data_IF_948572719620
#
_entry.id   IF_948572719620
#
_cell.length_a   1.000
_cell.length_b   1.000
_cell.length_c   1.000
_cell.angle_alpha   90.00
_cell.angle_beta   90.00
_cell.angle_gamma   90.00
#
_symmetry.space_group_name_H-M   'P 1'
#
loop_
_entity.id
_entity.type
_entity.pdbx_description
1 polymer ?
#
# COMPACT_ATOMS: atom_id res chain seq x y z
N UNK A 1 15.14 25.53 0.04
CA UNK A 1 16.26 25.28 -0.86
C UNK A 1 16.11 23.64 -0.42
N UNK A 2 15.87 22.92 -2.14
CA UNK A 2 15.67 21.77 -1.76
C UNK A 2 17.20 21.33 -2.28
N UNK A 3 17.51 20.41 -1.37
CA UNK A 3 19.06 19.41 -2.21
C UNK A 3 19.06 18.55 -3.22
N UNK A 4 19.85 19.15 -4.14
CA UNK A 4 20.59 18.18 -5.32
C UNK A 4 21.13 17.15 -5.22
N UNK A 5 20.54 16.03 -5.87
CA UNK A 5 21.26 14.83 -5.93
C UNK A 5 22.60 15.25 -6.44
N UNK A 6 24.10 14.93 -5.73
CA UNK A 6 25.16 15.26 -6.31
C UNK A 6 25.76 13.93 -6.96
N UNK A 7 25.63 13.63 -8.45
CA UNK A 7 26.13 12.81 -9.30
C UNK A 7 27.56 12.42 -9.44
N UNK A 8 28.33 13.10 -8.14
CA UNK A 8 29.93 13.09 -8.25
C UNK A 8 30.11 11.39 -7.58
N UNK A 9 30.71 10.68 -8.27
CA UNK A 9 31.03 9.32 -7.45
C UNK A 9 32.66 9.64 -6.95
N UNK A 10 32.48 9.19 -5.52
CA UNK A 10 33.85 9.16 -5.13
C UNK A 10 34.69 8.14 -5.71
N UNK A 11 36.25 8.28 -5.65
CA UNK A 11 37.16 7.12 -5.69
C UNK A 11 36.14 6.15 -4.98
N UNK A 12 35.96 5.69 -3.89
CA UNK A 12 35.90 4.65 -3.45
C UNK A 12 34.29 4.00 -3.84
N UNK A 13 33.20 4.85 -4.56
CA UNK A 13 31.80 4.53 -5.08
C UNK A 13 32.58 3.70 -6.31
N UNK A 14 33.92 3.53 -7.50
CA UNK A 14 34.43 3.53 -8.43
C UNK A 14 34.46 2.17 -8.32
N UNK A 15 35.52 2.02 -6.62
CA UNK A 15 36.33 0.34 -6.20
C UNK A 15 35.11 -0.38 -5.30
N UNK A 16 34.02 0.39 -4.74
CA UNK A 16 32.41 -0.91 -4.33
C UNK A 16 31.91 -1.13 -5.61
N UNK A 17 31.86 -0.12 -6.64
CA UNK A 17 30.79 -0.78 -8.22
C UNK A 17 32.05 -1.85 -8.63
N UNK A 18 33.03 -1.79 -8.54
CA UNK A 18 33.58 -2.66 -9.26
C UNK A 18 33.66 -4.42 -8.43
N UNK A 19 32.91 -4.79 -7.35
CA UNK A 19 32.62 -5.72 -6.63
C UNK A 19 31.50 -5.75 -7.47
N UNK A 20 30.72 -5.15 -7.85
CA UNK A 20 29.34 -5.28 -8.32
C UNK A 20 28.97 -6.25 -9.45
N UNK A 21 30.18 -6.34 -10.06
CA UNK A 21 30.91 -7.37 -11.30
C UNK A 21 30.57 -8.90 -10.74
N UNK A 22 30.89 -9.10 -9.95
CA UNK A 22 30.82 -10.34 -9.50
C UNK A 22 29.22 -11.16 -9.51
N UNK A 23 28.32 -10.17 -9.12
CA UNK A 23 26.64 -10.16 -9.20
C UNK A 23 26.51 -11.34 -10.11
N UNK A 24 26.09 -12.09 -10.64
CA UNK A 24 25.36 -12.56 -11.81
C UNK A 24 23.93 -12.35 -12.15
N UNK A 25 23.46 -11.73 -11.17
CA UNK A 25 21.78 -11.66 -10.89
C UNK A 25 21.42 -9.98 -10.42
N UNK A 26 20.33 -9.42 -11.47
CA UNK A 26 20.14 -8.13 -10.69
C UNK A 26 19.19 -8.54 -9.28
N UNK A 27 19.36 -7.41 -8.19
CA UNK A 27 18.80 -7.71 -7.38
C UNK A 27 17.54 -6.79 -7.19
N UNK A 28 16.43 -7.16 -7.01
CA UNK A 28 15.26 -6.42 -6.26
C UNK A 28 15.02 -5.06 -6.83
N UNK A 29 16.14 -4.54 -5.66
CA UNK A 29 16.33 -3.01 -5.35
C UNK A 29 16.66 -2.36 -6.99
N UNK A 30 17.65 -2.74 -7.90
CA UNK A 30 18.58 -2.57 -9.04
C UNK A 30 16.71 -2.78 -9.88
N UNK A 31 16.34 -3.97 -9.49
CA UNK A 31 14.89 -3.40 -10.77
C UNK A 31 13.93 -2.89 -10.47
N UNK A 32 13.35 -2.44 -8.95
CA UNK A 32 12.82 -1.43 -8.84
C UNK A 32 13.60 -0.12 -9.20
N UNK A 33 14.57 0.34 -9.61
CA UNK A 33 14.85 1.41 -9.53
C UNK A 33 15.39 1.93 -10.96
N UNK A 34 15.46 0.30 -11.81
CA UNK A 34 14.87 0.68 -13.20
C UNK A 34 13.52 0.78 -13.76
N UNK A 35 12.61 -0.22 -12.64
CA UNK A 35 11.50 -0.34 -12.80
C UNK A 35 10.04 1.40 -12.80
N UNK A 36 10.81 1.69 -11.55
CA UNK A 36 9.85 3.21 -11.13
C UNK A 36 10.50 4.63 -12.14
N UNK A 37 9.71 5.57 -12.47
CA UNK A 37 10.24 7.12 -12.83
C UNK A 37 10.10 7.86 -11.94
N UNK A 38 11.17 7.64 -11.52
CA UNK A 38 11.74 8.41 -10.26
C UNK A 38 11.20 9.93 -10.46
N UNK A 39 11.65 10.51 -11.32
CA UNK A 39 11.52 12.01 -11.98
C UNK A 39 10.17 12.43 -11.84
N UNK A 40 8.72 11.41 -11.98
CA UNK A 40 7.78 11.54 -12.34
C UNK A 40 7.11 11.91 -10.66
N UNK A 41 7.55 11.03 -10.29
CA UNK A 41 7.26 10.82 -8.82
C UNK A 41 7.96 12.22 -7.81
N UNK A 42 9.04 12.14 -8.56
CA UNK A 42 9.38 13.64 -7.63
C UNK A 42 8.97 14.66 -8.01
N UNK A 43 8.51 15.02 -8.94
CA UNK A 43 7.80 15.98 -9.74
C UNK A 43 6.42 16.36 -9.15
N UNK A 44 5.86 15.11 -8.79
CA UNK A 44 4.29 15.20 -7.88
C UNK A 44 4.66 15.77 -6.29
N UNK A 45 5.80 15.69 -5.60
CA UNK A 45 6.38 15.97 -4.85
C UNK A 45 6.48 17.47 -4.39
N UNK A 46 7.39 18.22 -5.21
CA UNK A 46 7.97 19.52 -5.80
C UNK A 46 7.07 20.36 -4.52
N UNK A 47 6.18 20.10 -4.28
CA UNK A 47 5.34 21.14 -3.22
C UNK A 47 5.74 20.81 -1.82
N UNK A 48 6.02 19.87 -1.50
CA UNK A 48 6.15 19.40 -0.07
C UNK A 48 6.74 20.36 0.97
N UNK A 49 8.04 21.11 0.25
CA UNK A 49 9.28 21.58 1.26
C UNK A 49 9.15 22.90 0.97
N UNK A 50 8.50 23.72 1.73
CA UNK A 50 8.41 25.33 2.28
C UNK A 50 10.12 25.37 1.45
N UNK A 51 10.23 26.61 0.74
CA UNK A 51 10.80 27.08 0.01
C UNK A 51 12.00 28.24 1.12
N UNK A 52 12.57 27.78 2.17
CA UNK A 52 13.00 28.34 3.41
C UNK A 52 14.42 29.38 2.98
N UNK A 53 14.86 29.99 2.40
CA UNK A 53 15.87 30.83 1.94
C UNK A 53 17.22 30.80 2.96
N UNK A 54 17.21 30.29 4.21
CA UNK A 54 18.06 30.02 5.35
C UNK A 54 17.60 29.10 6.08
N UNK A 55 19.15 28.02 6.30
CA UNK A 55 19.13 27.01 6.81
C UNK A 55 20.11 25.69 5.78
N UNK A 56 20.30 24.76 6.16
CA UNK A 56 20.63 23.41 5.76
C UNK A 56 19.67 22.80 4.31
N UNK A 57 20.09 22.47 3.43
CA UNK A 57 19.18 21.87 1.94
C UNK A 57 18.47 21.09 2.88
N UNK A 58 17.19 20.77 1.86
CA UNK A 58 16.23 19.70 2.75
C UNK A 58 16.83 18.59 1.88
N UNK A 59 16.46 17.58 2.32
CA UNK A 59 17.01 16.22 1.72
C UNK A 59 16.59 15.99 0.52
N UNK A 60 17.15 15.19 -0.58
CA UNK A 60 16.31 15.14 -1.90
C UNK A 60 15.22 14.51 -1.90
N UNK A 61 13.87 14.92 -2.56
CA UNK A 61 12.71 14.48 -2.28
C UNK A 61 13.03 12.82 -3.31
N UNK A 62 13.83 12.04 -3.80
CA UNK A 62 13.60 11.29 -4.54
C UNK A 62 14.58 10.31 -3.41
N UNK A 63 15.70 10.68 -2.81
CA UNK A 63 16.25 10.12 -1.55
C UNK A 63 15.31 9.64 -0.63
N UNK A 64 14.37 11.06 0.01
CA UNK A 64 13.62 10.43 0.90
C UNK A 64 12.49 9.27 0.34
N UNK A 65 11.80 9.41 -0.92
CA UNK A 65 10.81 8.96 -1.20
C UNK A 65 11.57 7.34 -0.99
N UNK A 66 12.91 7.07 -1.64
CA UNK A 66 13.43 5.37 -1.50
C UNK A 66 13.68 4.88 -0.37
N UNK A 67 13.81 6.17 0.77
CA UNK A 67 14.03 5.55 2.15
C UNK A 67 12.83 5.50 2.60
N UNK A 68 11.74 5.65 2.62
CA UNK A 68 10.19 4.93 2.17
C UNK A 68 9.59 4.01 1.71
N UNK A 69 10.49 3.58 0.24
CA UNK A 69 10.27 2.10 -0.09
C UNK A 69 11.40 1.37 0.55
N UNK A 70 12.43 1.82 0.99
CA UNK A 70 13.29 0.26 1.47
C UNK A 70 12.51 0.50 3.51
N UNK A 71 11.94 1.18 4.02
CA UNK A 71 10.76 1.40 4.99
C UNK A 71 10.41 0.14 4.94
N UNK A 72 9.20 0.32 3.71
CA UNK A 72 8.23 -0.53 3.82
C UNK A 72 8.36 -1.87 3.44
N UNK A 73 9.14 -2.10 2.87
CA UNK A 73 9.75 -3.02 1.36
C UNK A 73 10.58 -4.18 2.73
N UNK A 74 10.99 -3.75 4.04
CA UNK A 74 11.63 -4.29 4.45
C UNK A 74 11.13 -4.39 6.11
N UNK A 75 10.01 -3.51 5.89
CA UNK A 75 9.18 -3.79 7.21
C UNK A 75 10.23 -3.38 8.40
N UNK A 76 11.26 -2.24 8.21
CA UNK A 76 11.89 -1.37 9.22
C UNK A 76 11.21 -0.39 10.15
N UNK A 77 11.52 -0.22 11.48
CA UNK A 77 11.52 0.94 12.10
C UNK A 77 12.39 1.91 11.30
N UNK A 78 11.59 3.66 12.17
CA UNK A 78 12.38 5.01 11.84
C UNK A 78 13.77 4.75 12.34
N UNK A 79 13.91 4.17 13.06
CA UNK A 79 15.76 3.91 13.83
C UNK A 79 16.50 2.82 12.88
N UNK A 80 15.53 1.57 12.77
CA UNK A 80 16.22 0.96 12.03
C UNK A 80 16.37 0.94 10.72
N UNK A 81 15.82 1.88 10.29
CA UNK A 81 16.14 1.89 8.59
C UNK A 81 17.20 3.03 8.30
N UNK A 82 17.22 3.96 9.64
CA UNK A 82 18.93 4.97 9.75
C UNK A 82 19.83 3.59 9.79
N UNK A 83 20.10 2.80 10.50
CA UNK A 83 21.03 1.54 11.21
C UNK A 83 20.94 0.98 9.84
N UNK A 84 20.19 0.52 8.62
CA UNK A 84 20.05 -0.43 7.95
C UNK A 84 21.02 0.66 6.54
N UNK A 85 21.23 1.86 6.62
CA UNK A 85 21.24 2.92 5.77
C UNK A 85 23.07 2.78 6.13
N UNK A 86 23.34 2.73 7.22
CA UNK A 86 24.61 2.46 7.36
C UNK A 86 25.41 1.60 6.94
N UNK A 87 24.84 0.14 7.83
CA UNK A 87 25.53 -0.96 7.15
C UNK A 87 25.29 -1.33 6.03
N UNK A 88 24.43 -1.14 5.13
CA UNK A 88 23.75 -1.97 3.59
C UNK A 88 24.12 -1.05 2.14
N UNK A 89 25.56 -1.16 2.11
CA UNK A 89 25.63 -0.67 1.03
C UNK A 89 24.37 -0.86 -0.35
N UNK A 90 24.02 -1.77 -0.21
CA UNK A 90 22.81 -1.87 -1.66
C UNK A 90 21.96 -0.94 -0.78
N UNK A 91 21.49 -0.25 0.23
CA UNK A 91 20.21 0.38 0.42
C UNK A 91 21.00 2.03 0.34
N UNK A 92 22.53 2.34 0.29
CA UNK A 92 23.02 3.48 -0.04
C UNK A 92 22.86 3.30 -1.73
N UNK A 93 23.09 2.64 -2.52
CA UNK A 93 23.10 2.63 -3.58
C UNK A 93 21.38 2.87 -3.86
N UNK A 94 21.07 2.30 -3.62
CA UNK A 94 19.67 2.43 -3.75
C UNK A 94 18.65 3.74 -3.68
N UNK A 95 19.17 4.32 -2.50
CA UNK A 95 18.48 5.83 -2.63
C UNK A 95 19.35 6.53 -3.26
N UNK A 96 20.86 6.31 -4.01
CA UNK A 96 21.73 7.50 -4.81
C UNK A 96 22.58 8.27 -4.36
N UNK A 97 22.44 7.34 -2.89
CA UNK A 97 23.78 8.65 -1.61
C UNK A 97 25.07 8.05 -2.02
N UNK A 98 26.40 9.13 -2.29
CA UNK A 98 27.50 8.95 -2.01
C UNK A 98 28.15 8.20 -1.05
N UNK A 99 29.41 7.12 -1.08
CA UNK A 99 29.61 6.69 0.13
C UNK A 99 30.40 7.57 1.56
N UNK A 100 30.63 9.07 0.70
CA UNK A 100 30.83 9.86 2.05
C UNK A 100 29.66 10.68 2.29
N UNK A 101 28.85 10.53 1.52
CA UNK A 101 27.28 11.78 2.09
C UNK A 101 26.63 11.26 3.39
N UNK A 102 26.45 12.29 4.26
CA UNK A 102 25.71 11.99 5.32
C UNK A 102 24.12 11.13 4.88
N UNK A 103 24.54 10.51 5.94
CA UNK A 103 23.57 9.33 5.65
C UNK A 103 21.89 10.20 6.32
N UNK A 104 20.62 10.25 5.82
CA UNK A 104 19.33 10.61 6.30
C UNK A 104 19.39 10.00 7.37
N UNK A 105 18.75 10.82 8.99
CA UNK A 105 18.69 10.53 10.07
C UNK A 105 17.22 9.97 10.10
N UNK A 106 16.76 9.26 11.44
CA UNK A 106 15.41 8.81 11.38
C UNK A 106 14.29 10.13 11.64
N UNK A 107 14.67 11.29 11.87
CA UNK A 107 13.88 12.12 12.10
C UNK A 107 13.68 12.96 11.17
N UNK A 108 14.50 13.05 10.00
CA UNK A 108 13.67 13.58 8.71
C UNK A 108 13.20 12.72 8.07
N UNK A 109 13.60 10.88 7.89
CA UNK A 109 12.54 10.50 7.06
C UNK A 109 11.08 10.46 7.95
N UNK A 110 10.78 10.96 8.83
CA UNK A 110 9.97 10.54 9.92
C UNK A 110 9.02 11.80 9.33
N UNK A 111 9.70 13.09 9.37
CA UNK A 111 9.05 14.47 8.98
C UNK A 111 8.55 14.27 7.55
N UNK A 112 9.49 14.15 6.71
CA UNK A 112 9.18 13.95 5.04
C UNK A 112 7.68 13.45 4.76
N UNK A 113 7.59 12.17 5.86
CA UNK A 113 6.31 11.14 5.92
C UNK A 113 5.34 11.95 6.51
N UNK A 114 4.90 12.45 7.31
CA UNK A 114 4.34 13.93 7.83
C UNK A 114 3.66 14.78 6.79
N UNK A 115 5.06 15.14 6.06
CA UNK A 115 4.48 16.08 5.04
C UNK A 115 4.15 15.59 4.24
N UNK A 116 4.10 14.24 3.77
CA UNK A 116 3.31 12.99 2.27
C UNK A 116 2.15 13.23 2.88
N UNK A 117 1.66 13.24 4.19
CA UNK A 117 0.44 13.20 4.31
C UNK A 117 -0.34 14.50 4.81
N UNK A 118 0.35 15.36 5.24
CA UNK A 118 -0.59 16.97 5.15
C UNK A 118 -0.82 17.11 3.92
N UNK A 119 0.24 17.04 2.54
CA UNK A 119 -0.21 17.90 1.54
C UNK A 119 -0.81 16.71 0.58
N UNK A 120 -1.58 15.36 0.84
CA UNK A 120 -2.30 15.06 0.46
C UNK A 120 -2.05 14.20 -0.99
N UNK A 121 -0.86 14.04 -1.03
CA UNK A 121 -0.92 13.16 -2.37
C UNK A 121 -0.27 12.11 -2.65
N UNK A 122 -0.86 11.02 -1.63
CA UNK A 122 -0.51 9.97 -1.35
C UNK A 122 -1.32 9.43 -2.45
N UNK A 123 -2.55 9.54 -2.87
CA UNK A 123 -3.12 8.92 -3.98
C UNK A 123 -2.78 9.18 -4.80
N UNK A 124 -2.60 10.67 -5.52
CA UNK A 124 -1.84 10.81 -6.62
C UNK A 124 0.04 10.05 -7.01
N UNK A 125 0.49 9.98 -5.98
CA UNK A 125 1.91 8.84 -6.38
C UNK A 125 0.93 7.22 -6.28
N UNK A 126 0.27 7.03 -5.67
CA UNK A 126 -0.17 5.62 -6.26
C UNK A 126 -0.58 5.27 -7.50
N UNK A 127 -1.84 6.45 -8.08
CA UNK A 127 -2.02 6.80 -9.35
C UNK A 127 -1.09 6.85 -10.46
N UNK A 128 -0.04 7.71 -10.36
CA UNK A 128 0.92 7.57 -10.89
C UNK A 128 1.61 6.44 -11.09
N UNK A 129 1.84 5.55 -10.44
CA UNK A 129 2.60 4.12 -10.51
C UNK A 129 1.52 3.17 -11.20
N UNK A 130 -0.18 2.90 -10.95
CA UNK A 130 -1.16 2.88 -12.10
C UNK A 130 -1.00 2.77 -13.16
N UNK A 131 -0.74 4.29 -13.53
CA UNK A 131 -0.36 4.89 -14.66
C UNK A 131 0.75 3.83 -15.84
N UNK A 132 1.87 3.88 -15.07
CA UNK A 132 3.39 3.73 -15.06
C UNK A 132 3.14 2.15 -15.61
N UNK A 133 2.51 1.09 -14.73
CA UNK A 133 1.67 -0.04 -15.61
C UNK A 133 0.81 -0.11 -16.34
N UNK A 134 0.13 0.86 -16.34
CA UNK A 134 -1.04 0.18 -17.19
C UNK A 134 0.03 0.64 -18.80
N UNK A 135 1.08 1.91 -18.87
CA UNK A 135 1.79 2.27 -19.91
C UNK A 135 2.41 0.85 -20.52
N UNK A 136 2.73 -0.03 -19.61
CA UNK A 136 3.41 -1.33 -19.62
C UNK A 136 2.48 -2.29 -20.03
N UNK A 137 1.44 -2.04 -20.16
CA UNK A 137 0.17 -3.36 -20.71
C UNK A 137 0.02 -4.16 -19.76
N UNK A 138 0.35 -4.28 -18.74
CA UNK A 138 -0.03 -5.10 -17.91
C UNK A 138 -1.37 -5.38 -16.98
N UNK A 139 -2.24 -4.44 -17.32
CA UNK A 139 -3.39 -3.77 -16.50
C UNK A 139 -4.61 -4.59 -17.77
N UNK A 140 -5.35 -5.37 -17.12
CA UNK A 140 -5.88 -6.07 -18.54
C UNK A 140 -7.34 -6.21 -18.62
N UNK A 141 -8.14 -5.61 -17.62
CA UNK A 141 -9.10 -4.69 -17.23
C UNK A 141 -9.92 -5.88 -17.83
N UNK A 142 -10.13 -7.25 -17.57
CA UNK A 142 -10.96 -8.38 -17.75
C UNK A 142 -12.23 -8.23 -16.69
N UNK A 143 -11.80 -7.51 -15.48
CA UNK A 143 -12.24 -7.71 -13.88
C UNK A 143 -11.98 -7.05 -13.01
N UNK A 144 -12.61 -6.90 -11.67
CA UNK A 144 -12.01 -6.47 -10.30
C UNK A 144 -12.44 -7.61 -9.52
N UNK A 145 -11.41 -7.23 -8.97
CA UNK A 145 -11.34 -8.78 -7.60
C UNK A 145 -11.31 -7.44 -6.44
N UNK A 146 -13.07 -7.63 -5.35
CA UNK A 146 -12.97 -6.75 -4.31
C UNK A 146 -12.43 -7.69 -3.05
N UNK A 147 -11.81 -7.33 -2.23
CA UNK A 147 -11.69 -8.00 -1.15
C UNK A 147 -11.10 -6.72 -0.22
N UNK A 148 -10.95 -6.97 1.61
CA UNK A 148 -10.68 -6.48 2.73
C UNK A 148 -9.74 -7.66 3.34
N UNK A 149 -8.83 -6.66 4.16
CA UNK A 149 -8.32 -7.43 5.57
C UNK A 149 -8.26 -6.45 6.54
N UNK A 150 -8.49 -7.37 7.54
CA UNK A 150 -8.99 -6.93 9.15
C UNK A 150 -7.29 -6.76 9.58
N UNK A 151 -6.51 -5.70 9.63
CA UNK A 151 -5.06 -5.15 10.36
C UNK A 151 -5.22 -4.31 12.20
N UNK A 152 -4.78 -5.24 13.20
CA UNK A 152 -4.76 -5.29 14.26
C UNK A 152 -4.08 -3.58 14.55
N UNK A 153 -4.44 -2.89 15.42
CA UNK A 153 -4.20 -1.48 15.91
C UNK A 153 -2.70 -1.88 16.89
N UNK A 154 -1.91 -1.06 16.65
CA UNK A 154 -0.79 -1.01 17.54
C UNK A 154 -0.94 -1.13 18.80
N UNK A 155 -2.26 -0.37 19.12
CA UNK A 155 -2.22 0.18 20.91
C UNK A 155 -4.24 -0.32 20.95
N UNK A 156 -4.02 -1.11 22.01
CA UNK A 156 -5.38 -1.82 22.30
C UNK A 156 -5.72 -1.17 23.82
N UNK A 157 -6.89 -0.58 23.33
CA UNK A 157 -7.10 0.32 25.46
C UNK A 157 -7.77 -0.86 25.91
N UNK A 158 -7.23 -0.46 27.07
CA UNK A 158 -7.38 -1.67 27.72
C UNK A 158 -8.74 -2.22 28.64
N UNK A 159 -9.69 -1.43 28.22
CA UNK A 159 -11.40 -2.03 28.13
C UNK A 159 -12.03 -1.65 26.75
N UNK A 160 -11.97 -2.77 26.02
CA UNK A 160 -12.88 -2.77 25.05
C UNK A 160 -14.36 -2.36 24.58
N UNK A 161 -14.74 -1.78 26.10
CA UNK A 161 -16.21 -1.94 25.65
C UNK A 161 -16.40 -0.51 26.81
N UNK A 162 -15.87 0.31 26.90
CA UNK A 162 -16.05 1.95 27.10
C UNK A 162 -14.83 2.56 26.71
N UNK A 163 -15.14 2.73 25.26
CA UNK A 163 -14.06 4.12 24.58
C UNK A 163 -14.58 5.19 24.83
N UNK A 164 -14.47 6.04 25.44
CA UNK A 164 -15.18 7.59 25.21
C UNK A 164 -15.46 8.27 24.12
N UNK A 165 -16.42 8.22 23.30
CA UNK A 165 -16.35 9.05 22.33
C UNK A 165 -15.61 10.93 22.28
N UNK A 166 -15.76 11.11 23.53
CA UNK A 166 -15.44 12.44 24.21
C UNK A 166 -14.59 12.98 25.62
N UNK A 167 -13.56 11.89 25.22
CA UNK A 167 -12.51 12.28 26.79
C UNK A 167 -11.52 13.14 26.80
N UNK A 168 -11.66 14.40 26.98
CA UNK A 168 -10.50 15.37 27.17
C UNK A 168 -9.31 15.38 27.25
N UNK A 169 -8.78 14.02 27.84
CA UNK A 169 -7.52 13.21 27.76
C UNK A 169 -7.36 12.21 26.56
N UNK A 170 -6.81 12.13 25.89
CA UNK A 170 -6.31 11.32 24.90
C UNK A 170 -5.30 10.79 25.69
N UNK A 171 -4.82 9.93 26.31
CA UNK A 171 -3.75 8.98 26.09
C UNK A 171 -3.02 8.60 25.44
N UNK A 172 -1.79 8.96 25.40
CA UNK A 172 -0.57 8.39 24.55
C UNK A 172 -0.74 6.97 24.01
N UNK A 173 -1.44 6.45 25.01
CA UNK A 173 -1.43 4.74 24.49
C UNK A 173 -2.37 4.31 24.48
N UNK A 174 -3.52 4.85 23.84
CA UNK A 174 -4.68 4.41 22.53
C UNK A 174 -4.40 4.48 21.47
N UNK A 175 -4.95 4.10 20.25
CA UNK A 175 -5.35 4.74 18.61
C UNK A 175 -6.83 4.95 19.14
N UNK A 176 -7.51 5.76 18.86
CA UNK A 176 -8.75 6.17 19.23
C UNK A 176 -9.35 6.40 17.79
N UNK A 177 -8.37 6.30 16.70
CA UNK A 177 -9.32 5.87 14.95
C UNK A 177 -9.40 4.37 14.69
N UNK A 178 -8.62 3.67 15.68
CA UNK A 178 -8.88 1.87 15.57
C UNK A 178 -10.22 1.60 16.28
N UNK A 179 -11.39 1.50 15.59
CA UNK A 179 -12.52 0.73 15.89
C UNK A 179 -13.00 -1.33 15.84
N UNK A 180 -13.34 -1.08 16.99
CA UNK A 180 -13.92 -2.92 16.91
C UNK A 180 -14.65 -3.32 16.11
N UNK A 181 -14.39 -4.20 15.41
CA UNK A 181 -14.95 -5.22 14.90
C UNK A 181 -15.27 -6.73 14.98
N UNK A 182 -15.94 -8.00 14.44
CA UNK A 182 -16.61 -8.67 15.32
C UNK A 182 -15.96 -9.70 13.55
N UNK A 183 -15.38 -10.67 13.40
CA UNK A 183 -15.19 -12.03 12.43
C UNK A 183 -14.89 -13.20 12.60
N UNK A 184 -16.23 -13.92 12.58
CA UNK A 184 -15.56 -15.31 12.93
C UNK A 184 -15.43 -15.39 14.64
N UNK A 185 -16.80 -15.01 15.02
CA UNK A 185 -16.87 -15.10 16.68
C UNK A 185 -15.69 -14.02 17.50
N UNK A 186 -14.74 -14.12 16.52
CA UNK A 186 -13.18 -13.06 17.49
C UNK A 186 -13.73 -11.65 17.02
N UNK A 187 -13.30 -11.21 18.20
CA UNK A 187 -12.83 -9.89 18.42
C UNK A 187 -12.05 -9.06 17.76
N UNK A 188 -11.62 -8.19 17.12
CA UNK A 188 -10.67 -7.13 16.37
C UNK A 188 -10.63 -6.31 16.57
N UNK A 189 -9.51 -5.31 17.17
CA UNK A 189 -9.57 -4.00 17.63
C UNK A 189 -8.23 -3.44 16.37
N UNK A 190 -8.62 -2.05 15.38
CA UNK A 190 -7.67 -1.78 14.61
C UNK A 190 -8.50 -1.55 13.04
N UNK A 191 -7.71 -1.89 11.98
CA UNK A 191 -7.92 -0.80 11.07
C UNK A 191 -8.96 -2.38 9.76
N UNK A 192 -9.46 -1.56 8.75
CA UNK A 192 -9.50 -2.41 7.32
C UNK A 192 -8.79 -1.66 6.14
N UNK A 193 -7.86 -2.96 5.16
CA UNK A 193 -7.54 -2.59 3.97
C UNK A 193 -8.65 -2.83 3.02
N UNK A 194 -8.76 -2.23 2.24
CA UNK A 194 -9.73 -2.65 1.44
C UNK A 194 -9.10 -2.37 -0.23
N UNK A 195 -9.20 -3.09 -0.77
CA UNK A 195 -8.56 -3.27 -2.23
C UNK A 195 -9.39 -3.66 -3.26
N UNK A 196 -9.03 -3.25 -4.19
CA UNK A 196 -9.67 -3.22 -5.75
C UNK A 196 -8.76 -3.95 -6.68
N UNK A 197 -8.09 -5.64 -6.65
CA UNK A 197 -7.28 -5.91 -7.90
C UNK A 197 -7.82 -6.52 -8.94
N UNK A 198 -6.96 -5.86 -10.16
CA UNK A 198 -7.61 -6.17 -11.67
C UNK A 198 -7.00 -8.05 -11.77
N UNK A 199 -8.44 -8.99 -12.58
CA UNK A 199 -8.24 -9.55 -12.49
C UNK A 199 -7.79 -10.65 -13.67
N UNK A 200 -6.52 -11.39 -13.14
CA UNK A 200 -5.43 -12.05 -13.75
C UNK A 200 -4.21 -11.52 -13.87
N UNK A 201 -3.59 -10.14 -13.50
CA UNK A 201 -2.76 -9.70 -13.40
C UNK A 201 -2.25 -9.43 -11.81
N UNK A 202 -3.54 -9.66 -10.79
CA UNK A 202 -3.62 -9.10 -9.65
C UNK A 202 -2.88 -7.61 -9.11
N UNK A 203 -2.84 -6.79 -10.35
CA UNK A 203 -2.38 -5.29 -9.77
C UNK A 203 -3.80 -4.54 -9.03
N UNK A 204 -2.99 -4.11 -7.84
CA UNK A 204 -3.59 -3.26 -6.82
C UNK A 204 -4.37 -1.92 -7.67
N UNK A 205 -5.30 -1.53 -8.11
CA UNK A 205 -6.08 -0.40 -9.21
C UNK A 205 -6.56 0.99 -8.07
N UNK A 206 -7.47 0.31 -7.11
CA UNK A 206 -7.77 1.28 -5.75
C UNK A 206 -7.34 0.52 -4.54
N UNK A 207 -6.91 1.42 -3.14
CA UNK A 207 -7.27 0.89 -2.57
C UNK A 207 -7.89 2.15 -1.46
N UNK A 208 -8.82 1.61 -0.51
CA UNK A 208 -8.89 2.05 0.82
C UNK A 208 -8.91 1.66 1.94
N UNK A 209 -8.51 2.98 3.58
CA UNK A 209 -8.32 2.32 4.22
C UNK A 209 -9.14 2.83 5.58
N UNK A 210 -9.70 2.06 6.17
CA UNK A 210 -10.70 2.04 7.27
C UNK A 210 -10.68 2.07 8.18
N UNK A 211 -11.08 2.75 9.82
CA UNK A 211 -11.36 2.00 10.76
C UNK A 211 -12.39 0.57 10.76
N UNK A 212 -11.99 -0.35 11.47
CA UNK A 212 -12.70 -1.78 11.17
C UNK A 212 -13.92 -2.16 11.44
N UNK A 213 -14.95 -0.97 12.15
CA UNK A 213 -16.01 -1.03 11.86
C UNK A 213 -16.68 -0.57 11.07
N UNK A 214 -15.96 -0.07 10.04
CA UNK A 214 -16.63 0.46 8.85
C UNK A 214 -17.23 -1.03 7.84
N UNK A 215 -18.52 -0.92 7.60
CA UNK A 215 -19.03 -2.46 6.65
C UNK A 215 -18.26 -1.93 5.62
N UNK A 216 -17.75 -3.25 4.95
CA UNK A 216 -17.44 -3.63 3.59
C UNK A 216 -18.30 -2.78 2.42
N UNK A 217 -19.24 -3.31 2.51
CA UNK A 217 -20.50 -2.68 1.11
C UNK A 217 -20.44 -1.19 1.29
N UNK A 218 -20.22 -0.21 2.12
CA UNK A 218 -19.84 0.63 1.79
C UNK A 218 -18.95 1.51 1.02
N UNK A 219 -17.53 0.52 1.12
CA UNK A 219 -17.02 1.11 0.23
C UNK A 219 -16.56 0.35 -1.35
N UNK A 220 -17.68 -0.03 -1.51
CA UNK A 220 -17.68 -1.07 -2.65
C UNK A 220 -17.71 -0.13 -4.30
N UNK A 221 -18.93 0.98 -4.43
CA UNK A 221 -18.82 2.33 -5.28
C UNK A 221 -17.55 2.81 -5.52
N UNK A 222 -16.86 3.00 -4.51
CA UNK A 222 -15.47 3.99 -4.30
C UNK A 222 -14.46 2.94 -5.10
N UNK A 223 -14.53 1.28 -4.80
CA UNK A 223 -13.63 0.37 -5.22
C UNK A 223 -13.79 0.19 -6.68
N UNK A 224 -14.90 0.06 -7.33
CA UNK A 224 -15.18 0.59 -8.88
C UNK A 224 -14.30 1.40 -9.39
N UNK A 225 -13.42 0.70 -10.39
CA UNK A 225 -12.95 1.64 -11.19
C UNK A 225 -14.11 1.98 -12.47
N UNK A 226 -14.70 1.30 -13.15
CA UNK A 226 -15.60 1.76 -13.98
C UNK A 226 -15.28 1.63 -15.64
N UNK A 227 -14.34 0.84 -15.51
CA UNK A 227 -13.57 0.27 -16.81
C UNK A 227 -13.55 -1.22 -16.72
N UNK A 228 -14.77 -2.11 -15.89
CA UNK A 228 -14.66 -3.23 -15.52
C UNK A 228 -15.62 -4.19 -16.77
N UNK A 229 -15.34 -5.42 -17.07
CA UNK A 229 -16.59 -6.39 -17.89
C UNK A 229 -17.03 -7.50 -16.74
N UNK A 230 -16.27 -7.59 -15.40
CA UNK A 230 -17.22 -8.39 -14.23
C UNK A 230 -16.33 -7.50 -13.09
N UNK A 231 -17.32 -7.98 -11.69
CA UNK A 231 -16.74 -7.27 -10.72
C UNK A 231 -16.88 -8.48 -9.54
N UNK A 232 -16.04 -8.73 -8.79
CA UNK A 232 -16.45 -10.41 -8.24
C UNK A 232 -15.81 -9.43 -6.11
N UNK A 233 -16.83 -10.18 -6.05
CA UNK A 233 -16.62 -9.76 -4.12
C UNK A 233 -17.17 -10.46 -3.25
N UNK A 234 -17.14 -10.43 -1.74
CA UNK A 234 -17.48 -11.48 -0.84
C UNK A 234 -19.23 -10.97 -0.62
N UNK A 235 -19.45 -12.11 -0.18
CA UNK A 235 -20.49 -12.09 0.38
C UNK A 235 -20.75 -10.82 1.60
N UNK A 236 -20.16 -10.38 2.18
CA UNK A 236 -20.01 -8.88 2.78
C UNK A 236 -20.00 -7.47 1.91
N UNK A 237 -19.95 -8.02 1.03
CA UNK A 237 -20.60 -6.89 -0.13
C UNK A 237 -21.54 -6.91 -0.82
N UNK A 238 -22.13 -7.68 -0.41
CA UNK A 238 -23.36 -7.86 -1.20
C UNK A 238 -24.85 -7.18 -0.92
N UNK A 239 -24.89 -6.25 -1.67
CA UNK A 239 -26.19 -5.28 -1.64
C UNK A 239 -26.88 -5.14 -3.08
N UNK A 240 -28.14 -5.35 -2.72
CA UNK A 240 -29.08 -5.15 -4.08
C UNK A 240 -28.71 -4.00 -5.26
N UNK A 241 -28.56 -2.48 -4.59
CA UNK A 241 -28.45 -1.93 -5.27
C UNK A 241 -27.25 -1.42 -6.58
N UNK A 242 -26.28 -2.13 -5.70
CA UNK A 242 -24.80 -2.18 -6.06
C UNK A 242 -24.86 -3.50 -7.66
N UNK A 243 -25.92 -4.01 -6.95
CA UNK A 243 -25.85 -5.51 -7.90
C UNK A 243 -26.87 -5.08 -9.45
N UNK A 244 -28.18 -4.07 -8.49
CA UNK A 244 -28.61 -3.33 -9.91
C UNK A 244 -27.88 -2.78 -10.94
N UNK A 245 -27.27 -1.63 -10.15
CA UNK A 245 -26.20 -0.82 -10.84
C UNK A 245 -25.01 -1.20 -12.05
N UNK A 246 -24.70 -2.69 -11.27
CA UNK A 246 -24.07 -3.17 -12.20
C UNK A 246 -24.46 -3.67 -13.51
N UNK A 247 -25.67 -4.63 -13.53
CA UNK A 247 -26.18 -4.86 -14.59
C UNK A 247 -26.46 -4.08 -15.29
N UNK A 248 -26.80 -2.67 -15.10
CA UNK A 248 -27.53 -1.73 -16.08
C UNK A 248 -26.26 -1.44 -16.90
N UNK A 249 -25.20 -1.60 -16.32
CA UNK A 249 -23.71 -0.78 -16.93
C UNK A 249 -23.61 -1.93 -17.63
N UNK A 250 -24.02 -3.19 -17.67
CA UNK A 250 -23.61 -4.42 -18.53
C UNK A 250 -22.45 -5.24 -18.06
N UNK A 251 -22.24 -4.77 -16.72
CA UNK A 251 -20.95 -5.45 -15.61
C UNK A 251 -21.45 -6.71 -15.25
N UNK A 252 -20.76 -7.75 -15.24
CA UNK A 252 -21.16 -9.20 -14.73
C UNK A 252 -21.00 -9.41 -13.43
N UNK A 253 -21.55 -9.43 -12.52
CA UNK A 253 -21.80 -9.00 -11.29
C UNK A 253 -21.38 -10.57 -10.51
N UNK A 254 -20.31 -10.62 -10.22
CA UNK A 254 -19.56 -12.17 -9.41
C UNK A 254 -19.66 -11.96 -7.65
N UNK A 255 -20.34 -10.87 -7.45
CA UNK A 255 -20.38 -11.18 -6.37
C UNK A 255 -21.26 -11.92 -5.05
N UNK A 256 -20.61 -12.74 -4.56
CA UNK A 256 -21.48 -14.25 -3.87
C UNK A 256 -22.97 -13.67 -3.27
N UNK A 257 -23.78 -14.10 -3.72
CA UNK A 257 -25.17 -14.40 -2.92
C UNK A 257 -24.95 -14.54 -1.33
N UNK A 258 -25.57 -14.01 -0.95
CA UNK A 258 -25.94 -14.04 0.96
C UNK A 258 -27.10 -14.71 1.20
N UNK A 259 -26.97 -15.78 1.91
CA UNK A 259 -28.69 -16.11 2.67
C UNK A 259 -29.16 -15.36 3.32
N UNK A 260 -30.64 -15.29 3.35
CA UNK A 260 -31.22 -14.75 4.45
C UNK A 260 -32.20 -15.18 5.54
N UNK A 261 -32.05 -14.28 6.49
CA UNK A 261 -33.19 -15.41 7.32
C UNK A 261 -34.39 -16.00 7.06
N UNK A 262 -34.31 -17.60 7.17
CA UNK A 262 -35.53 -17.76 6.94
C UNK A 262 -35.59 -18.29 5.32
N UNK A 263 -34.45 -17.76 4.52
CA UNK A 263 -34.39 -18.50 3.07
C UNK A 263 -33.24 -18.61 2.75
N UNK A 264 -32.60 -19.74 3.19
CA UNK A 264 -30.80 -20.50 2.60
C UNK A 264 -30.95 -20.61 0.74
N UNK A 265 -29.70 -20.53 0.58
CA UNK A 265 -29.26 -20.17 -0.72
C UNK A 265 -30.17 -21.87 -1.69
N UNK A 266 -30.40 -21.71 -2.50
CA UNK A 266 -30.68 -22.51 -3.64
C UNK A 266 -29.24 -23.05 -4.24
N UNK A 267 -29.62 -24.53 -4.43
CA UNK A 267 -28.57 -25.64 -4.88
C UNK A 267 -28.01 -24.76 -6.01
N UNK A 268 -28.48 -23.97 -7.36
CA UNK A 268 -27.94 -23.20 -8.18
C UNK A 268 -27.04 -22.03 -7.49
N UNK A 269 -27.40 -21.24 -6.61
CA UNK A 269 -26.84 -19.78 -6.03
C UNK A 269 -25.58 -21.19 -5.40
N UNK A 270 -25.84 -22.03 -4.95
CA UNK A 270 -24.92 -22.40 -4.07
C UNK A 270 -23.32 -22.63 -5.15
N UNK A 271 -24.07 -23.22 -6.54
CA UNK A 271 -22.91 -23.60 -6.97
C UNK A 271 -22.44 -22.22 -8.17
N UNK A 272 -23.16 -21.52 -7.91
CA UNK A 272 -22.65 -20.01 -9.06
C UNK A 272 -21.91 -19.65 -7.98
N UNK A 273 -21.95 -19.29 -6.43
CA UNK A 273 -20.94 -18.53 -5.41
C UNK A 273 -19.71 -19.45 -5.66
N UNK A 274 -19.71 -20.84 -5.76
CA UNK A 274 -18.55 -21.61 -5.81
C UNK A 274 -17.64 -21.64 -7.21
N UNK A 275 -18.34 -21.03 -8.23
CA UNK A 275 -17.97 -20.69 -9.42
C UNK A 275 -17.16 -19.32 -9.05
N UNK A 276 -17.83 -18.36 -8.69
CA UNK A 276 -17.49 -16.81 -8.40
C UNK A 276 -16.12 -16.85 -7.53
N UNK A 277 -16.40 -17.91 -6.38
CA UNK A 277 -15.28 -18.11 -5.29
C UNK A 277 -13.65 -18.30 -6.28
N UNK A 278 -13.99 -19.39 -7.05
CA UNK A 278 -12.66 -19.50 -7.41
C UNK A 278 -12.21 -18.17 -8.42
N UNK A 279 -12.60 -17.56 -9.18
CA UNK A 279 -11.89 -16.32 -9.68
C UNK A 279 -11.44 -15.15 -8.55
N UNK A 280 -12.59 -14.93 -7.34
CA UNK A 280 -11.95 -14.13 -6.51
C UNK A 280 -10.93 -14.50 -5.20
N UNK A 281 -10.85 -15.64 -5.64
CA UNK A 281 -9.54 -16.08 -4.46
C UNK A 281 -8.10 -15.45 -4.73
N UNK A 282 -8.20 -15.00 -6.09
CA UNK A 282 -7.24 -14.30 -6.63
C UNK A 282 -6.66 -13.50 -5.67
N UNK A 283 -7.60 -12.45 -5.64
CA UNK A 283 -7.60 -11.28 -4.30
C UNK A 283 -6.77 -11.45 -3.30
N UNK A 284 -6.64 -12.72 -2.75
CA UNK A 284 -5.49 -13.22 -1.73
C UNK A 284 -4.17 -12.82 -1.68
N UNK A 285 -4.05 -12.84 -2.88
CA UNK A 285 -2.19 -13.07 -3.25
C UNK A 285 -1.77 -12.02 -2.46
N UNK A 286 -2.31 -10.51 -2.65
CA UNK A 286 -1.43 -9.37 -2.08
C UNK A 286 -1.58 -9.50 -0.72
N UNK A 287 -2.40 -9.58 -0.30
CA UNK A 287 -2.45 -9.59 1.13
C UNK A 287 -1.47 -11.30 1.77
N UNK A 288 -1.27 -11.92 1.12
CA UNK A 288 -0.52 -12.63 1.25
C UNK A 288 1.22 -11.98 1.24
N UNK A 289 1.12 -11.41 0.29
CA UNK A 289 2.35 -10.75 -0.06
C UNK A 289 2.75 -9.81 1.69
N UNK A 290 1.42 -8.60 1.62
CA UNK A 290 2.04 -8.02 2.80
C UNK A 290 1.95 -8.83 3.82
N UNK A 291 1.40 -10.01 4.36
CA UNK A 291 1.58 -10.41 6.01
C UNK A 291 2.86 -11.30 5.46
N UNK A 292 3.00 -12.09 4.79
CA UNK A 292 4.11 -12.88 4.63
C UNK A 292 5.70 -12.37 4.17
N UNK A 293 6.10 -11.01 3.03
CA UNK A 293 6.98 -11.04 2.84
C UNK A 293 7.05 -9.40 3.18
N UNK A 294 6.08 -8.57 3.89
CA UNK A 294 6.24 -7.26 4.41
C UNK A 294 5.94 -7.29 5.82
N UNK A 295 5.65 -8.28 6.32
CA UNK A 295 5.69 -8.35 7.77
C UNK A 295 4.34 -7.46 8.17
N UNK A 296 3.28 -7.43 7.49
CA UNK A 296 1.80 -6.07 7.79
C UNK A 296 1.20 -7.42 8.40
N UNK A 297 1.40 -7.20 9.69
CA UNK A 297 0.55 -8.66 10.46
C UNK A 297 -0.67 -7.62 11.19
N UNK A 298 -0.08 -6.66 11.90
CA UNK A 298 0.08 -5.22 12.46
C UNK A 298 0.45 -3.68 12.05
N UNK A 299 -0.72 -2.84 12.35
CA UNK A 299 -0.52 -1.36 12.08
C UNK A 299 1.03 -1.15 12.53
N UNK A 300 1.53 -0.52 12.61
CA UNK A 300 3.02 0.02 13.28
C UNK A 300 2.40 1.58 14.05
N UNK A 301 2.16 2.45 13.43
CA UNK A 301 1.66 3.70 13.77
C UNK A 301 0.17 3.86 14.73
N UNK A 302 0.09 5.08 14.95
CA UNK A 302 -1.23 5.67 15.79
C UNK A 302 -1.37 6.17 15.11
N UNK A 303 -2.91 6.57 15.00
CA UNK A 303 -3.90 7.13 13.95
C UNK A 303 -4.43 6.27 12.76
N UNK A 304 -5.38 6.86 12.16
CA UNK A 304 -5.69 6.37 10.85
C UNK A 304 -4.62 6.94 9.55
N UNK A 305 -4.68 8.21 9.17
CA UNK A 305 -3.88 8.63 8.20
C UNK A 305 -2.25 7.91 8.03
N UNK A 306 -1.78 8.15 8.96
CA UNK A 306 -0.05 7.16 9.34
C UNK A 306 -0.19 5.82 8.75
N UNK A 307 -1.14 5.06 9.24
CA UNK A 307 -1.58 3.60 8.17
C UNK A 307 -2.21 3.44 7.65
N UNK A 308 -2.78 4.62 6.95
CA UNK A 308 -3.04 5.04 5.71
C UNK A 308 -1.91 4.82 4.45
N UNK A 309 -1.13 5.70 5.35
CA UNK A 309 -0.04 5.99 4.02
C UNK A 309 1.08 4.62 4.09
N UNK A 310 0.79 4.21 5.16
CA UNK A 310 2.13 2.68 5.30
C UNK A 310 1.16 1.69 4.31
N UNK A 311 -0.26 1.36 4.37
CA UNK A 311 -0.98 0.37 3.68
C UNK A 311 -0.91 0.88 2.32
N UNK A 312 -1.29 1.83 2.06
CA UNK A 312 -0.46 2.61 0.29
C UNK A 312 0.54 2.42 0.01
N UNK A 313 1.99 2.48 0.76
CA UNK A 313 2.74 1.94 0.04
C UNK A 313 2.62 0.62 0.07
N UNK A 314 2.32 -0.38 0.98
CA UNK A 314 2.51 -1.83 0.78
C UNK A 314 1.75 -1.93 -0.38
N UNK A 315 0.35 -1.29 -0.78
CA UNK A 315 0.04 -1.63 -2.33
C UNK A 315 1.11 -1.05 -3.27
N UNK A 316 1.67 0.12 -3.69
CA UNK A 316 2.45 0.10 -4.52
C UNK A 316 3.69 -0.60 -4.67
N UNK A 317 4.21 -1.17 -3.50
CA UNK A 317 5.19 -2.02 -3.44
C UNK A 317 4.85 -3.40 -3.93
N UNK A 318 3.78 -3.69 -3.44
CA UNK A 318 3.40 -4.89 -4.49
C UNK A 318 3.34 -4.74 -6.03
N UNK A 319 2.41 -3.80 -6.38
CA UNK A 319 2.00 -3.38 -7.57
C UNK A 319 3.24 -3.20 -8.77
N UNK A 320 4.33 -2.49 -7.87
CA UNK A 320 5.63 -2.81 -8.60
C UNK A 320 6.84 -4.11 -8.78
N UNK A 321 6.71 -5.20 -7.70
CA UNK A 321 6.48 -5.92 -7.96
C UNK A 321 6.29 -7.01 -8.80
N UNK A 322 4.76 -6.72 -8.65
CA UNK A 322 4.09 -7.43 -9.55
C UNK A 322 4.38 -7.27 -11.21
N UNK A 323 4.06 -5.70 -11.22
CA UNK A 323 4.92 -5.67 -12.60
C UNK A 323 6.48 -5.60 -13.06
N UNK A 324 6.86 -6.09 -12.62
CA UNK A 324 8.32 -6.34 -12.53
C UNK A 324 8.53 -7.80 -12.72
N UNK A 325 8.06 -8.64 -12.60
CA UNK A 325 7.34 -10.06 -12.41
C UNK A 325 6.81 -10.29 -13.69
N UNK A 326 5.59 -9.51 -14.53
CA UNK A 326 5.12 -9.52 -15.47
C UNK A 326 5.66 -9.23 -16.88
N UNK A 327 6.71 -8.02 -16.41
CA UNK A 327 7.23 -7.53 -17.76
C UNK A 327 8.71 -8.25 -17.96
N UNK A 328 9.25 -8.82 -17.00
CA UNK A 328 10.98 -9.15 -16.82
C UNK A 328 10.83 -10.72 -17.25
N UNK A 329 10.07 -10.87 -17.08
CA UNK A 329 9.89 -13.12 -17.21
C UNK A 329 9.11 -12.85 -18.96
N UNK A 330 9.28 -11.90 -19.57
CA UNK A 330 9.27 -12.42 -21.42
C UNK A 330 10.59 -11.98 -21.55
#
# INVERSE_FOLDING_TARGET
MIGKQNPQLSILDGALNSRKKRCRTETLLEKINKFVQWDKLEALCTGIYQDTKRGHPSLPIVVALKCLFLQFLYNLGDPALEDALIDRLSFQRFIGISFDSEIPDYSTIWRFRDRLIKANILTTIFEEIIRELDEHGVILRKGTLIDATIVQAARKPKNHHKVPEHSSQKSAQQDYDAKATKKGGTMYYGYKGHIATDEGSNIIRKTIFTPANVHDSRELDTLICGDERSVFADKAYADDDVKRKLRQKGVYCGILDKGRRGRQLSQKQKHANKQKSKVRNAVERPFAHFKKLMGYVRVRYVNLERNELHFTFLCILHNIRRGIALTMTT
#
